data_IF_248809048160
#
_entry.id   IF_248809048160
#
_cell.length_a   1.000
_cell.length_b   1.000
_cell.length_c   1.000
_cell.angle_alpha   90.00
_cell.angle_beta   90.00
_cell.angle_gamma   90.00
#
_symmetry.space_group_name_H-M   'P 1'
#
loop_
_entity.id
_entity.type
_entity.pdbx_description
1 polymer ?
#
# COMPACT_ATOMS: atom_id res chain seq x y z
N UNK A 1 -10.86 16.58 -10.17
CA UNK A 1 -10.00 15.39 -10.69
C UNK A 1 -10.63 14.18 -10.40
N UNK A 2 -10.98 12.93 -11.00
CA UNK A 2 -11.79 12.04 -10.56
C UNK A 2 -10.28 10.61 -10.17
N UNK A 3 -10.28 10.40 -9.31
CA UNK A 3 -9.49 9.24 -8.82
C UNK A 3 -8.83 8.27 -10.29
N UNK A 4 -7.83 7.90 -10.48
CA UNK A 4 -7.39 7.15 -10.82
C UNK A 4 -7.59 5.91 -10.38
N UNK A 5 -8.46 4.69 -11.01
CA UNK A 5 -8.65 3.43 -10.35
C UNK A 5 -7.46 2.35 -10.39
N UNK A 6 -7.60 1.78 -9.25
CA UNK A 6 -6.08 1.33 -8.71
C UNK A 6 -6.27 -0.41 -8.89
N UNK A 7 -7.36 -0.75 -9.77
CA UNK A 7 -7.24 -2.10 -9.99
C UNK A 7 -7.61 -2.24 -11.53
N UNK A 8 -7.02 -3.13 -12.46
CA UNK A 8 -7.07 -3.54 -13.52
C UNK A 8 -7.93 -3.51 -14.03
N UNK A 9 -8.99 -3.97 -13.53
CA UNK A 9 -10.31 -4.43 -13.74
C UNK A 9 -11.18 -2.73 -13.96
N UNK A 10 -10.94 -2.12 -13.02
CA UNK A 10 -11.52 -0.77 -12.54
C UNK A 10 -11.00 0.45 -13.82
N UNK A 11 -9.71 0.39 -14.05
CA UNK A 11 -8.57 0.84 -14.95
C UNK A 11 -9.02 0.26 -16.79
N UNK A 12 -9.15 -1.08 -16.94
CA UNK A 12 -10.16 -1.80 -18.03
C UNK A 12 -11.08 -0.51 -18.33
N UNK A 13 -12.18 -0.60 -17.41
CA UNK A 13 -13.82 -0.23 -17.10
C UNK A 13 -13.87 1.30 -17.47
N UNK A 14 -12.56 1.86 -17.00
CA UNK A 14 -12.38 3.01 -17.25
C UNK A 14 -12.03 3.46 -18.80
N UNK A 15 -11.28 2.76 -19.62
CA UNK A 15 -10.51 2.89 -20.30
C UNK A 15 -11.81 2.28 -21.79
N UNK A 16 -12.18 1.70 -20.97
CA UNK A 16 -14.04 1.59 -22.03
C UNK A 16 -14.74 2.61 -21.85
N UNK A 17 -14.61 3.24 -21.11
CA UNK A 17 -15.84 4.56 -20.71
C UNK A 17 -15.24 5.78 -21.57
N UNK A 18 -13.82 5.71 -21.92
CA UNK A 18 -13.41 6.82 -22.66
C UNK A 18 -13.49 6.48 -23.96
N UNK A 19 -13.45 5.42 -24.10
CA UNK A 19 -13.33 4.93 -25.32
C UNK A 19 -14.74 4.75 -26.43
N UNK A 20 -15.67 4.43 -25.45
CA UNK A 20 -16.93 4.75 -25.67
C UNK A 20 -17.33 6.05 -26.02
N UNK A 21 -16.99 6.82 -25.13
CA UNK A 21 -17.03 8.56 -25.07
C UNK A 21 -16.27 9.00 -26.41
N UNK A 22 -15.11 8.53 -27.04
CA UNK A 22 -14.50 9.04 -28.39
C UNK A 22 -15.22 8.67 -29.37
N UNK A 23 -15.54 7.78 -29.28
CA UNK A 23 -16.69 6.69 -30.68
C UNK A 23 -18.13 7.51 -30.66
N UNK A 24 -18.48 8.17 -29.55
CA UNK A 24 -20.05 8.72 -30.01
C UNK A 24 -19.80 9.89 -30.23
N UNK A 25 -18.46 11.20 -29.57
CA UNK A 25 -18.88 12.43 -29.47
C UNK A 25 -17.33 12.98 -29.99
N UNK A 26 -16.74 12.09 -30.65
CA UNK A 26 -14.86 12.20 -30.91
C UNK A 26 -14.34 13.06 -30.17
N UNK A 27 -13.22 13.70 -30.27
CA UNK A 27 -12.38 14.74 -29.84
C UNK A 27 -12.25 16.14 -29.74
N UNK A 28 -12.66 17.00 -28.82
CA UNK A 28 -12.73 18.33 -28.89
C UNK A 28 -11.35 18.95 -28.23
N UNK A 29 -10.55 19.66 -28.87
CA UNK A 29 -9.82 19.95 -27.50
C UNK A 29 -9.08 21.65 -28.91
N UNK A 30 -9.74 22.49 -27.67
CA UNK A 30 -10.33 24.32 -27.62
C UNK A 30 -10.89 24.55 -28.90
N UNK A 31 -10.63 24.78 -29.78
CA UNK A 31 -11.60 24.98 -30.79
C UNK A 31 -11.72 23.86 -32.38
N UNK A 32 -10.93 22.79 -32.09
CA UNK A 32 -10.43 21.78 -33.41
C UNK A 32 -11.26 20.92 -32.22
N UNK A 33 -12.05 19.95 -33.63
CA UNK A 33 -12.49 18.85 -33.81
C UNK A 33 -12.49 18.03 -34.11
N UNK A 34 -12.14 16.68 -33.80
CA UNK A 34 -12.01 15.31 -34.38
C UNK A 34 -13.26 14.73 -34.62
N UNK A 35 -14.13 14.45 -35.72
CA UNK A 35 -15.14 13.53 -35.77
C UNK A 35 -14.61 12.00 -35.51
N UNK A 36 -15.52 11.14 -34.73
CA UNK A 36 -15.46 9.94 -34.22
C UNK A 36 -14.63 8.49 -35.40
N UNK A 37 -15.19 9.52 -36.84
CA UNK A 37 -14.55 8.73 -38.05
C UNK A 37 -13.13 8.81 -38.20
N UNK A 38 -12.29 10.14 -37.84
CA UNK A 38 -11.30 10.56 -37.67
C UNK A 38 -10.65 9.70 -36.51
N UNK A 39 -11.37 9.43 -35.79
CA UNK A 39 -10.49 9.22 -34.64
C UNK A 39 -10.03 7.24 -34.14
N UNK A 40 -8.79 6.77 -34.62
CA UNK A 40 -8.67 5.23 -34.39
C UNK A 40 -7.70 5.52 -32.95
N UNK A 41 -8.36 4.64 -31.63
CA UNK A 41 -7.92 4.03 -30.90
C UNK A 41 -7.41 2.69 -31.40
N UNK A 42 -5.64 2.42 -31.21
CA UNK A 42 -5.09 1.69 -31.45
C UNK A 42 -5.70 0.07 -31.31
N UNK A 43 -6.30 -0.18 -29.80
CA UNK A 43 -6.74 -1.27 -29.20
C UNK A 43 -8.34 -1.36 -29.91
N UNK A 44 -8.79 -0.82 -30.53
CA UNK A 44 -9.91 -1.33 -30.99
C UNK A 44 -10.15 -2.20 -32.46
N UNK A 45 -9.06 -2.38 -32.51
CA UNK A 45 -8.93 -3.30 -34.08
C UNK A 45 -7.63 -4.31 -33.36
N UNK A 46 -7.39 -5.91 -33.14
CA UNK A 46 -6.69 -6.46 -32.51
C UNK A 46 -5.64 -6.85 -33.38
N UNK A 47 -5.63 -6.44 -34.97
CA UNK A 47 -4.84 -6.76 -35.27
C UNK A 47 -3.79 -5.86 -35.96
N UNK A 48 -4.24 -4.53 -35.23
CA UNK A 48 -3.33 -3.36 -36.34
C UNK A 48 -2.53 -2.40 -35.16
N UNK A 49 -1.88 -2.15 -34.11
CA UNK A 49 -0.91 -1.12 -33.40
C UNK A 49 -1.44 -0.18 -33.41
N UNK A 50 -0.65 0.95 -32.64
CA UNK A 50 -0.87 2.29 -32.65
C UNK A 50 0.45 3.13 -34.02
N UNK A 51 -0.49 3.95 -34.43
CA UNK A 51 0.42 5.34 -34.92
C UNK A 51 -0.73 6.48 -35.13
N UNK A 52 0.55 7.59 -35.18
CA UNK A 52 0.27 9.08 -35.27
C UNK A 52 0.98 9.96 -35.52
N UNK A 53 0.97 10.72 -36.81
CA UNK A 53 1.65 11.63 -37.96
C UNK A 53 1.46 13.11 -37.68
N UNK A 54 1.92 13.76 -37.70
CA UNK A 54 1.95 15.08 -37.88
C UNK A 54 1.40 16.16 -39.21
N UNK A 55 1.35 15.38 -40.48
CA UNK A 55 0.48 15.03 -41.67
C UNK A 55 0.79 13.95 -42.13
N UNK A 56 -0.67 13.63 -43.33
CA UNK A 56 -0.99 12.05 -43.53
C UNK A 56 0.09 11.04 -44.03
N UNK A 57 2.08 12.11 -44.28
CA UNK A 57 3.11 11.36 -44.59
C UNK A 57 3.87 11.36 -43.09
N UNK A 58 3.76 12.01 -42.54
CA UNK A 58 4.64 11.72 -41.02
C UNK A 58 4.09 10.34 -40.26
N UNK A 59 3.28 10.00 -40.83
CA UNK A 59 2.90 8.38 -40.23
C UNK A 59 4.21 7.47 -40.40
N UNK A 60 4.88 8.25 -41.67
CA UNK A 60 5.73 7.31 -42.07
C UNK A 60 7.48 6.87 -40.91
N UNK A 61 7.51 7.76 -39.62
CA UNK A 61 8.55 7.92 -38.61
C UNK A 61 7.67 8.00 -37.56
N UNK A 62 6.51 7.29 -37.11
CA UNK A 62 6.00 6.99 -35.54
C UNK A 62 7.14 6.40 -34.93
N UNK A 63 8.08 7.02 -34.47
CA UNK A 63 8.65 6.26 -33.22
C UNK A 63 8.10 5.77 -31.82
N UNK A 64 7.86 4.25 -31.68
CA UNK A 64 6.96 3.29 -31.26
C UNK A 64 7.53 3.66 -29.93
N UNK A 65 6.93 4.43 -28.46
CA UNK A 65 7.38 3.93 -27.36
C UNK A 65 6.22 3.14 -26.82
N UNK A 66 6.32 2.12 -26.92
CA UNK A 66 5.86 0.92 -25.98
C UNK A 66 6.03 0.69 -24.61
N UNK A 67 6.01 2.00 -23.89
CA UNK A 67 6.35 1.11 -22.28
C UNK A 67 5.04 -0.36 -22.05
N UNK A 68 6.27 -0.63 -21.47
CA UNK A 68 5.96 -1.84 -21.34
C UNK A 68 6.25 -2.08 -19.71
N UNK A 69 5.51 -2.18 -18.64
CA UNK A 69 5.51 -2.22 -17.12
C UNK A 69 6.17 -3.75 -16.91
N UNK A 70 6.65 -4.61 -18.07
CA UNK A 70 6.86 -6.15 -18.01
C UNK A 70 7.67 -6.44 -18.94
N UNK A 71 9.21 -6.75 -18.40
CA UNK A 71 9.79 -6.84 -19.68
C UNK A 71 9.81 -8.40 -20.57
N UNK A 72 9.02 -8.61 -21.41
CA UNK A 72 9.13 -9.99 -22.67
C UNK A 72 10.54 -9.79 -22.90
N UNK A 73 11.14 -10.93 -22.15
CA UNK A 73 12.73 -11.21 -23.09
C UNK A 73 11.88 -12.14 -24.32
N UNK A 74 12.05 -11.02 -24.98
CA UNK A 74 11.44 -11.16 -26.98
C UNK A 74 12.95 -11.52 -27.17
N UNK A 75 13.48 -12.89 -27.57
CA UNK A 75 15.04 -12.79 -28.67
C UNK A 75 14.77 -12.30 -29.83
N UNK A 76 16.03 -11.80 -29.94
CA UNK A 76 16.30 -10.66 -31.54
C UNK A 76 15.37 -11.91 -32.50
N UNK A 77 14.59 -11.44 -33.16
CA UNK A 77 13.92 -12.66 -34.42
C UNK A 77 14.77 -12.12 -35.34
N UNK A 78 15.59 -12.24 -36.33
CA UNK A 78 16.49 -12.32 -37.68
C UNK A 78 15.83 -12.10 -38.68
N UNK A 79 14.61 -11.99 -38.27
CA UNK A 79 13.64 -11.06 -39.82
C UNK A 79 13.70 -9.63 -39.85
N UNK A 80 14.10 -9.37 -41.10
CA UNK A 80 14.57 -7.87 -41.40
C UNK A 80 13.11 -7.19 -41.06
N UNK A 81 13.10 -6.02 -39.73
CA UNK A 81 12.17 -5.34 -39.20
C UNK A 81 11.49 -4.43 -40.33
N UNK A 82 10.03 -4.16 -40.70
CA UNK A 82 9.48 -3.38 -41.30
C UNK A 82 10.05 -2.07 -41.05
N UNK A 83 9.21 -0.82 -41.77
CA UNK A 83 10.17 0.28 -41.95
C UNK A 83 9.88 1.08 -40.60
N UNK A 84 8.76 0.63 -39.44
CA UNK A 84 8.45 1.49 -38.36
C UNK A 84 9.48 1.20 -37.04
N UNK A 85 10.21 1.90 -36.68
CA UNK A 85 11.31 1.96 -35.66
C UNK A 85 10.50 1.78 -34.57
N UNK A 86 10.59 0.74 -33.70
CA UNK A 86 9.98 0.60 -32.47
C UNK A 86 10.63 0.47 -30.94
N UNK A 87 10.73 1.27 -30.43
CA UNK A 87 11.65 1.82 -29.36
C UNK A 87 10.91 1.26 -28.12
N UNK A 88 11.40 -0.05 -27.80
CA UNK A 88 10.33 -0.33 -26.46
C UNK A 88 11.28 0.45 -25.21
N UNK A 89 11.25 1.60 -24.95
CA UNK A 89 11.72 2.33 -23.87
C UNK A 89 11.13 1.54 -22.68
N UNK A 90 12.36 0.26 -21.39
CA UNK A 90 11.65 0.01 -20.10
C UNK A 90 11.49 1.53 -19.58
N UNK A 91 10.38 2.31 -19.21
CA UNK A 91 10.55 2.86 -18.58
C UNK A 91 9.71 2.74 -16.98
N UNK A 92 10.33 2.66 -16.29
CA UNK A 92 9.35 2.46 -14.75
C UNK A 92 8.76 3.07 -14.74
N UNK A 93 7.40 2.88 -13.46
CA UNK A 93 6.59 3.99 -13.41
C UNK A 93 6.94 5.01 -12.54
N UNK A 94 8.24 4.73 -12.01
CA UNK A 94 8.79 6.01 -11.41
C UNK A 94 9.25 6.97 -12.28
N UNK A 95 9.84 6.39 -13.67
CA UNK A 95 10.28 7.46 -15.04
C UNK A 95 9.20 7.97 -15.97
N UNK A 96 7.85 7.42 -15.66
CA UNK A 96 6.48 8.19 -16.29
C UNK A 96 6.32 9.18 -15.62
N UNK A 97 6.08 8.76 -13.62
CA UNK A 97 5.72 9.75 -12.98
C UNK A 97 6.67 11.00 -12.55
N UNK A 98 7.46 11.00 -12.83
CA UNK A 98 8.61 11.92 -12.80
C UNK A 98 8.56 13.45 -14.26
N UNK A 99 8.45 11.78 -15.55
CA UNK A 99 8.12 12.60 -16.63
C UNK A 99 6.79 13.72 -16.39
N UNK A 100 5.60 12.77 -16.49
CA UNK A 100 4.44 13.87 -15.98
C UNK A 100 4.49 14.85 -15.02
N UNK A 101 5.31 14.35 -13.91
CA UNK A 101 5.36 15.56 -12.68
C UNK A 101 6.22 17.24 -13.66
N UNK A 102 7.05 16.65 -14.60
CA UNK A 102 8.24 17.75 -15.14
C UNK A 102 7.08 18.67 -16.46
N UNK A 103 6.34 17.78 -16.93
CA UNK A 103 5.52 18.39 -17.80
C UNK A 103 3.88 19.46 -17.23
N UNK A 104 3.88 18.94 -15.84
CA UNK A 104 3.00 19.57 -15.29
C UNK A 104 3.67 21.15 -14.94
N UNK A 105 4.84 20.48 -14.26
CA UNK A 105 5.62 21.80 -13.51
C UNK A 105 5.83 23.08 -15.08
N UNK A 106 6.48 22.86 -15.66
CA UNK A 106 6.55 23.20 -17.17
C UNK A 106 4.94 24.13 -17.85
N UNK A 107 4.01 23.70 -17.82
CA UNK A 107 2.44 23.61 -17.50
C UNK A 107 2.45 24.80 -17.08
N UNK A 108 2.17 24.93 -15.67
CA UNK A 108 2.16 25.79 -14.82
C UNK A 108 2.68 26.86 -14.76
N UNK A 109 4.58 26.94 -14.83
CA UNK A 109 5.14 28.03 -15.21
C UNK A 109 4.95 28.59 -16.37
N UNK A 110 4.33 28.21 -17.40
CA UNK A 110 3.94 29.10 -18.47
C UNK A 110 2.29 29.78 -18.03
N UNK A 111 1.48 29.07 -17.31
CA UNK A 111 0.34 29.59 -16.68
C UNK A 111 0.35 30.70 -16.07
N UNK A 112 1.75 30.79 -15.54
CA UNK A 112 2.38 31.81 -14.47
C UNK A 112 2.84 32.47 -15.18
N UNK A 113 3.53 33.37 -16.08
CA UNK A 113 4.12 33.85 -17.04
C UNK A 113 2.41 34.52 -17.41
N UNK A 114 1.56 33.66 -18.21
CA UNK A 114 0.23 35.01 -18.33
C UNK A 114 -0.79 34.88 -17.15
N UNK A 115 -0.71 34.95 -16.54
CA UNK A 115 -1.64 34.86 -15.05
C UNK A 115 -1.06 35.92 -14.34
N UNK A 116 0.42 36.14 -14.28
CA UNK A 116 0.98 37.04 -13.32
C UNK A 116 2.26 37.80 -13.96
N UNK A 117 1.71 38.35 -15.52
CA UNK A 117 2.07 39.28 -16.50
C UNK A 117 2.38 40.40 -15.85
N UNK A 118 1.53 40.98 -15.18
CA UNK A 118 1.85 42.40 -14.22
C UNK A 118 2.62 42.27 -13.34
N UNK A 119 3.37 41.09 -12.79
CA UNK A 119 3.92 41.20 -11.45
C UNK A 119 3.48 40.16 -11.05
N UNK A 120 4.25 39.19 -9.91
CA UNK A 120 4.09 38.15 -9.05
C UNK A 120 3.98 39.33 -8.14
N UNK A 121 2.25 37.94 -7.20
CA UNK A 121 2.29 38.81 -5.41
C UNK A 121 3.27 38.28 -4.95
N UNK A 122 4.58 37.48 -4.94
CA UNK A 122 5.18 37.41 -4.54
C UNK A 122 6.69 38.33 -5.04
N UNK A 123 6.85 39.39 -4.61
CA UNK A 123 7.98 40.02 -4.80
C UNK A 123 9.16 39.83 -5.07
N UNK A 124 9.72 38.76 -4.46
CA UNK A 124 10.94 37.97 -4.51
C UNK A 124 10.58 36.13 -5.47
N UNK A 125 9.89 36.39 -6.26
CA UNK A 125 9.47 35.43 -6.95
C UNK A 125 9.00 35.72 -8.39
N UNK A 126 9.87 34.92 -9.68
CA UNK A 126 9.35 35.01 -10.75
C UNK A 126 7.69 34.57 -11.14
N UNK A 127 6.93 35.41 -11.78
CA UNK A 127 5.98 34.69 -12.37
C UNK A 127 5.80 33.02 -12.56
N UNK A 128 6.56 32.79 -12.80
CA UNK A 128 6.67 31.25 -13.18
C UNK A 128 6.52 30.63 -11.68
N UNK A 129 7.45 31.00 -11.12
CA UNK A 129 7.48 30.39 -9.33
C UNK A 129 6.38 30.36 -8.80
N UNK A 130 6.23 31.91 -8.84
CA UNK A 130 4.96 32.32 -8.41
C UNK A 130 3.44 31.49 -8.58
N UNK A 131 3.43 30.93 -10.00
CA UNK A 131 2.26 29.72 -10.25
C UNK A 131 2.24 28.46 -9.47
N UNK A 132 3.58 28.07 -9.36
CA UNK A 132 3.81 26.79 -8.67
C UNK A 132 3.83 26.88 -7.36
N UNK A 133 4.03 27.91 -6.51
CA UNK A 133 4.00 28.29 -5.22
C UNK A 133 2.47 28.41 -4.98
N UNK A 134 1.58 29.21 -5.94
CA UNK A 134 0.25 29.31 -5.73
C UNK A 134 -0.57 28.07 -5.60
N UNK A 135 0.31 27.22 -6.47
CA UNK A 135 -0.71 25.53 -6.21
C UNK A 135 -0.32 24.85 -5.26
N UNK A 136 1.25 25.29 -4.68
CA UNK A 136 1.54 24.81 -3.55
C UNK A 136 0.62 25.10 -2.23
N UNK A 137 0.49 26.55 -2.30
CA UNK A 137 -0.56 26.94 -1.08
C UNK A 137 -1.76 26.56 -1.12
N UNK A 138 -2.82 26.46 -2.30
CA UNK A 138 -4.08 26.12 -2.64
C UNK A 138 -3.88 24.36 -2.01
N UNK A 139 -3.05 23.58 -2.94
CA UNK A 139 -3.17 22.28 -1.84
C UNK A 139 -2.39 22.32 -0.15
N UNK A 140 -1.69 23.26 0.09
CA UNK A 140 -1.39 23.55 1.33
C UNK A 140 -3.00 23.92 2.32
N UNK A 141 -3.32 24.84 1.62
CA UNK A 141 -4.87 25.51 2.27
C UNK A 141 -6.14 23.64 2.06
N UNK A 142 -5.99 23.41 0.68
CA UNK A 142 -6.82 22.28 1.31
C UNK A 142 -6.69 21.22 2.15
N UNK A 143 -5.53 20.74 2.49
CA UNK A 143 -5.05 19.82 3.22
C UNK A 143 -5.08 20.20 4.82
N UNK A 144 -5.15 21.64 5.04
CA UNK A 144 -4.60 21.88 6.33
C UNK A 144 -5.90 22.52 6.69
N UNK A 145 -6.80 22.80 5.79
CA UNK A 145 -8.38 23.31 6.21
C UNK A 145 -9.48 22.10 6.65
N UNK A 146 -8.81 20.96 5.94
CA UNK A 146 -9.99 19.80 5.55
C UNK A 146 -11.01 20.08 4.86
N UNK A 147 -10.86 21.03 3.77
CA UNK A 147 -11.84 21.63 2.85
C UNK A 147 -12.64 20.54 1.84
N UNK A 148 -12.24 19.31 2.23
CA UNK A 148 -13.09 18.01 1.55
C UNK A 148 -13.13 16.94 2.86
N UNK A 149 -14.12 16.52 3.26
CA UNK A 149 -14.30 15.36 3.83
C UNK A 149 -13.76 14.31 3.36
N UNK A 150 -13.57 14.33 2.44
CA UNK A 150 -12.97 12.79 1.25
C UNK A 150 -11.68 12.61 1.46
N UNK A 151 -11.15 11.36 2.44
CA UNK A 151 -9.96 11.23 2.54
C UNK A 151 -9.04 10.72 1.68
N UNK A 152 -9.63 10.32 0.26
CA UNK A 152 -8.67 10.32 -0.67
C UNK A 152 -8.65 11.57 -1.40
N UNK A 153 -9.44 13.12 -1.00
CA UNK A 153 -8.99 14.09 -1.93
C UNK A 153 -7.81 14.86 -0.87
N UNK A 154 -7.84 14.66 0.35
CA UNK A 154 -6.55 14.87 1.34
C UNK A 154 -5.21 14.15 0.96
N UNK A 155 -5.29 12.60 0.72
CA UNK A 155 -4.30 12.20 0.20
C UNK A 155 -4.07 12.78 -0.94
N UNK A 156 -5.07 12.77 -2.13
CA UNK A 156 -4.29 13.11 -3.41
C UNK A 156 -3.72 14.89 -2.91
N UNK A 157 -4.29 16.01 -2.67
CA UNK A 157 -3.49 17.11 -2.28
C UNK A 157 -2.23 16.72 -2.19
N UNK A 158 -2.05 16.07 -0.31
CA UNK A 158 -0.89 15.64 0.03
C UNK A 158 0.33 15.43 -0.69
N UNK A 159 0.40 13.62 -2.03
CA UNK A 159 0.96 13.26 -3.21
C UNK A 159 1.32 14.94 -3.99
N UNK A 160 0.13 15.40 -4.32
CA UNK A 160 0.28 16.43 -5.19
C UNK A 160 1.56 17.60 -4.46
N UNK A 161 1.33 17.83 -3.53
CA UNK A 161 1.62 18.90 -2.12
C UNK A 161 2.95 18.74 -1.97
N UNK A 162 3.60 17.32 -1.78
CA UNK A 162 4.94 16.87 -1.74
C UNK A 162 6.06 16.73 -3.24
N UNK A 163 5.15 16.70 -4.10
CA UNK A 163 5.61 16.45 -5.29
C UNK A 163 6.02 17.79 -6.30
N UNK A 164 5.13 18.81 -6.18
CA UNK A 164 5.16 19.99 -6.37
C UNK A 164 6.51 20.78 -5.38
N UNK A 165 6.10 20.23 -4.11
CA UNK A 165 6.97 20.90 -3.06
C UNK A 165 8.23 20.58 -3.17
N UNK A 166 8.88 19.75 -3.72
CA UNK A 166 10.17 18.86 -3.58
C UNK A 166 10.54 17.93 -4.41
N UNK A 167 9.51 17.94 -5.65
CA UNK A 167 10.02 17.11 -6.25
C UNK A 167 9.88 15.73 -6.37
N UNK A 168 9.08 15.12 -7.66
CA UNK A 168 9.04 13.85 -7.53
C UNK A 168 9.95 12.71 -7.05
N UNK A 169 11.04 12.56 -7.31
CA UNK A 169 12.24 11.62 -6.40
C UNK A 169 12.02 11.95 -5.12
N UNK A 170 12.00 12.96 -4.02
CA UNK A 170 12.03 13.10 -2.88
C UNK A 170 10.78 12.96 -2.48
N UNK A 171 9.79 12.68 -3.07
CA UNK A 171 8.23 13.16 -2.59
C UNK A 171 7.65 11.59 -3.24
N UNK A 172 8.46 10.33 -3.69
CA UNK A 172 7.82 9.26 -3.97
C UNK A 172 7.92 8.06 -2.62
N UNK A 173 6.80 7.66 -2.68
CA UNK A 173 7.44 6.75 -1.52
C UNK A 173 6.57 7.58 -0.04
N UNK A 174 6.37 8.92 0.02
CA UNK A 174 5.95 9.76 1.18
C UNK A 174 4.69 9.53 0.63
N UNK A 175 4.05 9.43 2.29
CA UNK A 175 2.55 8.96 2.43
C UNK A 175 2.08 10.72 3.41
N UNK A 176 2.72 11.14 4.25
CA UNK A 176 2.30 12.10 4.86
C UNK A 176 3.28 13.43 4.48
N UNK A 177 2.78 14.65 5.02
CA UNK A 177 3.39 16.06 3.82
C UNK A 177 5.00 15.87 4.39
N UNK A 178 5.20 16.51 3.10
CA UNK A 178 6.84 16.67 3.38
C UNK A 178 6.97 18.40 4.08
N UNK A 179 7.82 18.58 4.45
CA UNK A 179 8.74 20.14 5.13
C UNK A 179 10.06 20.12 4.85
N UNK A 180 10.30 21.43 4.78
CA UNK A 180 11.60 21.64 5.13
C UNK A 180 11.89 22.26 6.39
N UNK A 181 12.89 21.28 6.85
CA UNK A 181 13.33 21.86 8.49
C UNK A 181 14.15 23.30 8.16
N UNK A 182 14.42 24.27 9.68
CA UNK A 182 14.83 25.13 9.26
C UNK A 182 16.63 25.45 8.93
N UNK A 183 17.11 24.50 8.50
CA UNK A 183 18.13 23.95 7.80
C UNK A 183 17.96 23.98 6.61
N UNK A 184 16.93 23.25 5.92
CA UNK A 184 16.94 22.81 4.31
C UNK A 184 17.17 21.62 4.34
N UNK A 185 16.71 20.61 5.62
CA UNK A 185 16.70 19.77 5.08
C UNK A 185 14.87 18.92 4.97
N UNK A 186 14.65 17.92 4.41
CA UNK A 186 13.27 17.67 3.79
C UNK A 186 12.91 16.18 5.41
N UNK A 187 11.92 17.00 5.63
CA UNK A 187 11.10 15.90 6.80
C UNK A 187 9.75 15.70 6.66
N UNK A 188 9.88 13.92 6.31
CA UNK A 188 8.67 13.34 6.19
C UNK A 188 7.76 13.36 7.53
N UNK A 189 6.29 13.43 7.99
CA UNK A 189 5.81 14.02 8.75
C UNK A 189 3.90 14.56 8.70
N UNK A 190 3.28 14.48 9.31
CA UNK A 190 2.48 15.61 9.91
C UNK A 190 3.50 16.72 10.53
N UNK A 191 3.88 17.84 10.25
CA UNK A 191 4.00 19.10 11.10
C UNK A 191 3.67 18.97 12.62
N UNK A 192 4.74 18.49 13.10
CA UNK A 192 4.77 17.82 14.93
C UNK A 192 3.48 18.15 15.69
N UNK A 193 2.91 17.19 15.27
CA UNK A 193 1.25 17.37 16.01
C UNK A 193 1.60 17.15 17.11
N UNK A 194 1.25 18.20 17.72
CA UNK A 194 1.51 17.68 19.41
C UNK A 194 0.66 16.45 20.01
N UNK A 195 1.80 15.50 20.37
CA UNK A 195 1.58 14.12 20.45
C UNK A 195 0.12 13.74 20.66
N UNK A 196 -1.10 12.97 20.53
CA UNK A 196 -2.25 12.72 20.35
C UNK A 196 -2.43 12.62 21.52
N UNK A 197 -3.51 13.61 22.15
CA UNK A 197 -3.61 13.30 23.59
C UNK A 197 -3.70 11.87 24.08
N UNK A 198 -3.39 11.04 24.84
CA UNK A 198 -3.30 9.32 25.61
C UNK A 198 -5.13 9.47 25.80
N UNK A 199 -5.71 10.45 26.42
CA UNK A 199 -7.00 10.49 26.77
C UNK A 199 -7.62 10.97 25.67
N UNK A 200 -9.05 10.49 25.01
CA UNK A 200 -10.12 11.70 24.48
C UNK A 200 -10.44 12.61 24.82
N UNK A 201 -10.65 13.83 24.76
CA UNK A 201 -11.51 15.03 25.14
C UNK A 201 -12.70 14.72 25.16
N UNK A 202 -13.49 15.18 26.41
CA UNK A 202 -15.17 14.57 26.74
C UNK A 202 -16.03 14.96 25.97
N UNK A 203 -15.52 15.95 24.62
CA UNK A 203 -16.38 16.77 23.75
C UNK A 203 -15.81 16.18 22.71
N UNK A 204 -15.27 15.17 22.73
CA UNK A 204 -14.87 14.71 20.71
C UNK A 204 -15.73 13.80 20.14
N UNK A 205 -16.24 14.49 18.99
CA UNK A 205 -16.97 13.33 18.14
C UNK A 205 -16.62 11.91 17.69
N UNK A 206 -17.76 11.33 17.70
CA UNK A 206 -17.19 10.00 17.32
C UNK A 206 -16.30 9.87 16.29
N UNK A 207 -16.33 10.58 15.04
CA UNK A 207 -15.36 10.42 14.30
C UNK A 207 -13.88 10.88 14.61
N UNK A 208 -13.50 11.92 15.78
CA UNK A 208 -12.43 11.88 16.22
C UNK A 208 -12.27 11.29 17.25
N UNK A 209 -13.09 10.53 17.54
CA UNK A 209 -13.16 9.70 18.61
C UNK A 209 -11.83 7.67 18.18
N UNK A 210 -12.43 7.91 17.40
CA UNK A 210 -12.65 6.63 15.72
C UNK A 210 -11.08 6.65 15.26
N UNK A 211 -10.69 8.26 15.00
CA UNK A 211 -9.61 8.73 14.02
C UNK A 211 -8.59 8.62 15.42
N UNK A 212 -8.35 8.66 16.60
CA UNK A 212 -7.56 8.77 17.91
C UNK A 212 -7.66 7.54 18.19
N UNK A 213 -8.20 7.02 18.22
CA UNK A 213 -7.83 4.76 18.50
C UNK A 213 -7.15 4.82 17.46
N UNK A 214 -7.24 4.51 16.25
CA UNK A 214 -6.81 4.24 15.05
C UNK A 214 -5.48 4.90 14.91
N UNK A 215 -5.30 5.77 15.25
CA UNK A 215 -3.89 6.51 15.10
C UNK A 215 -3.25 5.86 16.62
N UNK A 216 -3.55 6.06 17.78
CA UNK A 216 -2.73 5.23 19.27
C UNK A 216 -2.72 3.98 18.03
N UNK A 217 -3.48 3.37 18.20
CA UNK A 217 -3.40 1.56 17.47
C UNK A 217 -2.05 1.76 16.40
N UNK A 218 -1.98 2.42 15.66
CA UNK A 218 -1.08 1.98 14.75
C UNK A 218 1.07 2.92 15.55
N UNK A 219 0.34 3.61 16.25
CA UNK A 219 2.16 3.84 17.30
C UNK A 219 1.90 2.82 17.80
N UNK A 220 1.47 1.37 17.81
CA UNK A 220 1.78 0.85 19.09
C UNK A 220 0.82 0.99 20.29
N UNK A 221 0.98 2.21 20.88
CA UNK A 221 -0.57 2.46 22.05
C UNK A 221 -1.48 1.97 22.28
N UNK A 222 -1.33 0.45 22.40
CA UNK A 222 -2.40 -0.15 22.05
C UNK A 222 -3.29 0.18 23.63
N UNK A 223 -3.24 0.26 24.96
CA UNK A 223 -4.47 1.03 25.94
C UNK A 223 -4.67 2.06 25.77
N UNK A 224 -3.86 3.01 25.24
CA UNK A 224 -4.52 4.14 24.73
C UNK A 224 -5.57 3.96 23.45
N UNK A 225 -4.94 2.93 22.34
CA UNK A 225 -6.59 2.71 21.16
C UNK A 225 -7.44 2.00 21.75
N UNK A 226 -7.52 0.98 22.91
CA UNK A 226 -8.78 0.36 23.24
C UNK A 226 -9.50 1.62 24.52
N UNK A 227 -8.82 2.54 25.50
CA UNK A 227 -9.97 3.95 25.86
C UNK A 227 -10.27 4.28 24.65
N UNK A 228 -9.98 4.77 23.77
CA UNK A 228 -10.21 5.89 22.73
C UNK A 228 -11.16 5.11 22.06
N UNK A 229 -11.28 3.43 21.87
CA UNK A 229 -12.45 2.45 20.96
C UNK A 229 -13.37 2.63 21.72
N UNK A 230 -13.18 2.27 22.96
CA UNK A 230 -14.80 2.14 24.12
C UNK A 230 -15.33 3.51 24.32
N UNK A 231 -14.62 4.33 24.48
CA UNK A 231 -15.26 6.34 24.24
C UNK A 231 -16.26 5.72 22.98
N UNK A 232 -15.47 5.72 21.77
CA UNK A 232 -16.47 5.97 20.43
C UNK A 232 -17.71 5.29 20.70
N UNK A 233 -17.74 3.77 21.17
CA UNK A 233 -18.50 2.90 21.04
C UNK A 233 -19.52 3.27 22.08
N UNK A 234 -19.36 4.54 23.09
CA UNK A 234 -20.29 4.85 24.69
C UNK A 234 -20.78 6.09 23.85
N UNK A 235 -20.42 6.72 22.29
CA UNK A 235 -20.96 7.52 21.65
C UNK A 235 -22.03 7.20 20.87
N UNK A 236 -22.92 6.31 21.13
CA UNK A 236 -23.41 5.62 20.19
C UNK A 236 -23.60 6.18 18.74
N UNK A 237 -22.69 5.31 18.21
CA UNK A 237 -22.15 5.29 16.36
C UNK A 237 -23.59 4.40 15.90
N UNK A 238 -23.44 4.46 14.52
CA UNK A 238 -23.85 3.92 13.71
C UNK A 238 -23.53 2.29 13.22
N UNK A 239 -24.54 2.03 12.84
CA UNK A 239 -23.79 0.18 12.91
C UNK A 239 -23.18 0.12 11.87
N UNK A 240 -22.54 1.11 10.81
CA UNK A 240 -21.05 1.06 9.95
C UNK A 240 -19.74 1.33 10.91
N UNK A 241 -19.79 2.33 11.73
CA UNK A 241 -19.01 2.57 12.81
C UNK A 241 -18.73 1.67 13.65
N UNK A 242 -19.82 1.25 14.43
CA UNK A 242 -19.72 0.53 15.23
C UNK A 242 -19.09 -1.16 14.97
N UNK A 243 -19.48 -1.48 14.16
CA UNK A 243 -18.53 -3.29 13.50
C UNK A 243 -17.12 -2.51 13.21
N UNK A 244 -16.67 -1.39 12.52
CA UNK A 244 -15.19 -0.71 12.83
C UNK A 244 -14.81 -0.66 13.91
N UNK A 245 -15.28 -0.43 14.67
CA UNK A 245 -14.72 0.20 16.38
C UNK A 245 -14.74 -0.95 16.68
N UNK A 246 -15.80 -2.19 16.92
CA UNK A 246 -15.62 -3.81 17.24
C UNK A 246 -14.10 -4.34 16.59
N UNK A 247 -14.48 -4.08 15.58
CA UNK A 247 -12.97 -4.88 14.61
C UNK A 247 -11.45 -4.38 15.09
N UNK A 248 -11.75 -3.20 15.47
CA UNK A 248 -10.63 -2.55 16.06
C UNK A 248 -10.08 -3.20 17.05
N UNK A 249 -11.00 -2.81 18.14
CA UNK A 249 -10.58 -3.78 19.45
C UNK A 249 -10.61 -5.05 19.21
N UNK A 250 -10.73 -6.05 18.76
CA UNK A 250 -10.42 -7.05 18.10
C UNK A 250 -8.50 -7.37 18.01
N UNK A 251 -8.52 -6.33 16.95
CA UNK A 251 -7.19 -6.29 17.05
C UNK A 251 -6.10 -6.04 17.76
N UNK A 252 -6.52 -4.98 18.70
CA UNK A 252 -5.59 -4.33 19.88
C UNK A 252 -5.42 -5.88 20.72
N UNK A 253 -6.61 -6.40 20.97
CA UNK A 253 -6.36 -7.48 21.73
C UNK A 253 -5.31 -8.43 21.19
N UNK A 254 -5.66 -8.93 19.76
CA UNK A 254 -4.59 -9.51 19.01
C UNK A 254 -3.28 -9.52 19.24
N UNK A 255 -2.76 -8.08 18.63
CA UNK A 255 -1.62 -7.12 19.09
C UNK A 255 -1.06 -7.44 20.72
N UNK A 256 -1.98 -7.05 21.67
CA UNK A 256 -1.47 -7.47 22.98
C UNK A 256 -1.28 -8.87 23.22
N UNK A 257 -1.66 -9.88 22.70
CA UNK A 257 -1.36 -11.06 22.79
C UNK A 257 -2.51 -11.94 23.58
N UNK A 258 -3.67 -11.42 23.73
CA UNK A 258 -5.24 -11.55 24.34
C UNK A 258 -5.68 -12.53 22.90
N UNK A 259 -5.55 -13.47 23.00
CA UNK A 259 -6.21 -14.34 21.72
C UNK A 259 -7.51 -14.35 22.10
N UNK A 260 -8.01 -14.86 23.18
CA UNK A 260 -9.29 -15.04 23.53
C UNK A 260 -10.08 -13.50 23.57
N UNK A 261 -9.62 -12.39 24.43
CA UNK A 261 -10.43 -11.77 23.57
C UNK A 261 -10.57 -10.95 22.44
N UNK A 262 -9.48 -11.06 21.49
CA UNK A 262 -9.76 -11.15 20.38
C UNK A 262 -10.79 -12.16 19.53
N UNK A 263 -10.85 -13.16 19.66
CA UNK A 263 -11.56 -13.91 19.14
C UNK A 263 -13.54 -13.35 19.38
N UNK A 264 -13.48 -12.97 20.90
CA UNK A 264 -15.02 -12.37 21.17
C UNK A 264 -15.24 -10.99 20.41
N UNK A 265 -14.00 -10.81 20.14
CA UNK A 265 -14.40 -8.86 19.30
C UNK A 265 -14.17 -9.05 17.69
N UNK A 266 -13.56 -9.94 17.17
CA UNK A 266 -13.75 -10.30 15.91
C UNK A 266 -14.49 -11.03 14.90
N UNK A 267 -15.00 -9.82 14.30
CA UNK A 267 -16.34 -10.44 13.51
C UNK A 267 -16.27 -11.78 12.82
N UNK A 268 -17.30 -12.84 12.35
CA UNK A 268 -17.27 -13.38 11.07
C UNK A 268 -16.97 -12.90 9.89
N UNK A 269 -15.89 -12.84 8.75
CA UNK A 269 -16.09 -12.58 7.93
C UNK A 269 -17.14 -13.18 6.71
N UNK A 270 -17.81 -14.17 7.22
CA UNK A 270 -19.11 -14.21 6.15
C UNK A 270 -18.51 -15.47 5.23
N UNK A 271 -19.14 -15.73 4.46
CA UNK A 271 -18.81 -17.27 3.55
C UNK A 271 -18.31 -16.77 2.10
N UNK A 272 -18.73 -15.91 1.84
CA UNK A 272 -17.91 -15.17 0.26
C UNK A 272 -16.75 -14.06 0.49
N UNK A 273 -15.68 -14.31 -0.12
CA UNK A 273 -14.83 -13.09 -0.61
C UNK A 273 -15.61 -12.59 -2.03
N UNK A 274 -15.88 -10.97 -1.11
CA UNK A 274 -16.55 -10.08 -2.30
C UNK A 274 -15.77 -10.07 -3.21
N UNK A 275 -15.80 -9.89 -4.62
CA UNK A 275 -14.44 -10.16 -5.54
C UNK A 275 -12.95 -9.20 -6.05
N UNK A 276 -13.50 -7.72 -4.66
CA UNK A 276 -12.50 -7.24 -4.55
C UNK A 276 -11.83 -7.09 -3.25
N UNK A 277 -11.91 -7.65 -1.86
CA UNK A 277 -12.16 -7.54 -0.70
C UNK A 277 -10.92 -8.28 -0.16
N UNK A 278 -9.78 -7.90 -0.50
CA UNK A 278 -7.77 -8.58 0.27
C UNK A 278 -8.64 -8.33 1.82
N UNK A 279 -9.25 -7.17 2.61
CA UNK A 279 -9.55 -7.78 3.92
C UNK A 279 -10.00 -8.97 4.52
N UNK A 280 -11.18 -9.60 3.72
CA UNK A 280 -11.70 -10.33 3.64
C UNK A 280 -11.06 -11.79 4.23
N UNK A 281 -9.69 -11.93 3.33
CA UNK A 281 -8.59 -13.08 3.33
C UNK A 281 -7.67 -12.81 4.78
N UNK A 282 -7.54 -11.19 5.15
CA UNK A 282 -6.85 -10.92 6.06
C UNK A 282 -7.19 -11.07 7.11
N UNK A 283 -9.03 -10.81 7.86
CA UNK A 283 -9.58 -11.04 8.55
C UNK A 283 -9.79 -12.68 9.08
N UNK A 284 -9.94 -13.40 7.86
CA UNK A 284 -10.03 -14.41 8.19
C UNK A 284 -8.76 -15.06 8.85
N UNK A 285 -7.49 -14.78 8.19
CA UNK A 285 -6.20 -15.38 8.74
C UNK A 285 -5.51 -14.88 9.90
N UNK A 286 -6.78 -13.75 10.15
CA UNK A 286 -6.07 -13.04 11.54
C UNK A 286 -7.19 -13.68 12.70
N UNK A 287 -8.52 -14.10 12.49
CA UNK A 287 -9.14 -15.02 13.29
C UNK A 287 -8.79 -16.30 13.44
N UNK A 288 -8.60 -17.08 12.51
CA UNK A 288 -7.63 -18.70 11.99
C UNK A 288 -6.74 -18.29 13.05
N UNK A 289 -5.38 -17.56 13.04
CA UNK A 289 -4.34 -17.45 13.95
C UNK A 289 -5.03 -17.10 15.76
N UNK A 290 -6.23 -16.29 15.99
CA UNK A 290 -6.67 -15.99 16.50
C UNK A 290 -7.48 -17.13 17.86
N UNK A 291 -7.79 -18.27 16.62
CA UNK A 291 -8.54 -19.20 17.53
C UNK A 291 -7.43 -20.76 17.66
N UNK A 292 -6.35 -20.33 17.05
CA UNK A 292 -5.14 -21.22 17.17
C UNK A 292 -4.31 -21.17 17.99
N UNK A 293 -3.70 -19.81 18.67
CA UNK A 293 -3.41 -19.47 19.99
C UNK A 293 -4.58 -19.48 21.08
N UNK A 294 -5.95 -19.39 20.59
CA UNK A 294 -6.33 -19.53 22.36
C UNK A 294 -6.25 -21.17 22.52
N UNK A 295 -6.39 -22.02 21.54
CA UNK A 295 -6.41 -23.23 22.09
C UNK A 295 -7.95 -23.65 21.25
N UNK A 296 -8.17 -23.13 20.56
CA UNK A 296 -10.09 -23.44 19.61
C UNK A 296 -9.34 -23.84 18.22
N UNK A 297 -8.19 -25.16 18.25
CA UNK A 297 -7.58 -25.09 17.17
C UNK A 297 -8.80 -25.69 16.16
N UNK A 298 -10.04 -26.80 16.58
CA UNK A 298 -11.21 -27.06 15.47
C UNK A 298 -11.57 -26.30 14.67
N UNK A 299 -12.04 -24.82 15.48
CA UNK A 299 -12.66 -23.42 14.79
C UNK A 299 -11.52 -23.09 13.85
N UNK A 300 -10.18 -23.00 14.17
CA UNK A 300 -9.49 -22.33 13.27
C UNK A 300 -9.27 -23.15 12.09
N UNK A 301 -9.46 -24.83 12.02
CA UNK A 301 -9.16 -25.48 11.07
C UNK A 301 -10.72 -25.25 10.09
N UNK A 302 -12.00 -25.28 10.28
CA UNK A 302 -12.59 -25.05 10.16
C UNK A 302 -12.84 -23.58 9.03
N UNK A 303 -12.26 -22.80 9.95
CA UNK A 303 -12.20 -21.69 8.79
C UNK A 303 -10.91 -21.48 8.02
N UNK A 304 -9.73 -22.14 8.25
CA UNK A 304 -8.90 -22.11 7.49
C UNK A 304 -9.47 -23.01 6.00
N UNK A 305 -9.92 -24.11 6.23
CA UNK A 305 -10.43 -24.82 5.23
C UNK A 305 -11.52 -24.22 4.43
N UNK A 306 -12.45 -22.95 4.88
CA UNK A 306 -13.20 -21.88 4.24
C UNK A 306 -12.35 -20.82 3.34
N UNK A 307 -11.57 -21.07 4.18
CA UNK A 307 -10.38 -19.75 3.24
C UNK A 307 -9.82 -20.25 2.09
N UNK A 308 -9.15 -21.48 2.25
CA UNK A 308 -9.12 -21.64 1.04
C UNK A 308 -10.22 -22.56 -0.38
N UNK A 309 -11.28 -23.01 0.12
CA UNK A 309 -12.59 -23.32 -0.84
C UNK A 309 -12.81 -21.86 -1.66
N UNK A 310 -12.45 -20.40 -0.76
CA UNK A 310 -12.43 -19.38 -1.38
C UNK A 310 -11.71 -19.11 -2.82
N UNK A 311 -10.87 -19.75 -3.39
CA UNK A 311 -9.80 -19.72 -3.96
C UNK A 311 -9.07 -18.34 -4.53
N UNK A 312 -8.31 -18.04 -3.50
CA UNK A 312 -7.72 -16.52 -3.26
C UNK A 312 -6.42 -16.66 -4.26
N UNK A 313 -6.07 -16.08 -5.31
CA UNK A 313 -4.98 -16.11 -5.86
C UNK A 313 -3.98 -15.44 -5.49
N UNK A 314 -3.67 -14.80 -3.89
CA UNK A 314 -3.07 -13.59 -3.96
C UNK A 314 -1.78 -13.88 -3.62
N UNK A 315 -0.66 -13.15 -4.25
CA UNK A 315 0.86 -13.41 -3.57
C UNK A 315 1.22 -13.39 -2.27
N UNK A 316 0.45 -12.97 -1.26
CA UNK A 316 0.73 -12.89 0.19
C UNK A 316 0.18 -13.92 0.67
N UNK A 317 -0.62 -14.79 0.25
CA UNK A 317 -0.89 -16.00 0.75
C UNK A 317 -0.52 -17.41 0.11
N UNK A 318 0.87 -17.49 -0.33
CA UNK A 318 1.78 -18.15 -0.64
C UNK A 318 2.44 -18.53 0.38
N UNK A 319 3.05 -17.96 1.20
CA UNK A 319 3.83 -17.80 2.68
C UNK A 319 2.68 -17.88 3.87
N UNK A 320 1.46 -16.90 3.91
CA UNK A 320 0.26 -17.10 5.05
C UNK A 320 -0.49 -18.37 5.28
N UNK A 321 -0.97 -18.74 3.91
CA UNK A 321 -1.63 -19.97 4.16
C UNK A 321 -0.82 -21.41 4.71
N UNK A 322 0.25 -21.63 4.05
CA UNK A 322 0.84 -22.79 4.28
C UNK A 322 1.25 -22.41 6.12
N UNK A 323 2.00 -21.14 6.17
CA UNK A 323 2.32 -21.16 7.69
C UNK A 323 1.07 -20.93 8.83
N UNK A 324 -0.33 -20.27 8.49
CA UNK A 324 -1.24 -20.81 8.88
C UNK A 324 -1.75 -22.25 9.08
N UNK A 325 -1.77 -22.74 8.06
CA UNK A 325 -2.06 -24.59 8.34
C UNK A 325 -1.30 -25.29 9.36
N UNK A 326 0.07 -24.56 9.28
CA UNK A 326 1.06 -25.20 10.01
C UNK A 326 0.92 -24.60 11.70
N UNK A 327 0.52 -23.56 11.81
CA UNK A 327 -0.09 -23.63 13.20
C UNK A 327 -1.54 -23.90 13.76
N UNK A 328 -2.10 -24.45 12.85
CA UNK A 328 -4.01 -25.07 12.71
C UNK A 328 -2.75 -26.49 13.11
N UNK A 329 -1.95 -27.22 12.45
CA UNK A 329 -1.82 -28.54 12.57
C UNK A 329 -1.35 -28.95 14.14
N UNK A 330 -0.56 -27.84 14.31
CA UNK A 330 0.66 -28.23 15.54
C UNK A 330 -0.26 -27.44 16.78
N UNK A 331 -1.80 -26.93 16.52
CA UNK A 331 -2.74 -26.98 17.93
C UNK A 331 -3.59 -28.02 17.65
N UNK A 332 -3.64 -29.23 16.62
CA UNK A 332 -4.50 -29.93 16.74
C UNK A 332 -3.45 -31.21 17.32
N UNK A 333 -1.84 -30.98 17.60
CA UNK A 333 -0.73 -32.55 17.47
C UNK A 333 0.31 -32.89 16.36
N UNK A 334 -0.12 -32.15 15.15
CA UNK A 334 0.18 -32.65 14.11
C UNK A 334 1.31 -32.40 13.98
N UNK A 335 2.47 -32.90 14.59
CA UNK A 335 3.92 -32.43 14.43
C UNK A 335 4.09 -32.72 13.27
N UNK A 336 4.11 -33.78 12.50
CA UNK A 336 4.78 -34.11 10.96
C UNK A 336 4.10 -33.08 9.95
N UNK A 337 2.92 -33.05 9.83
CA UNK A 337 2.25 -31.58 8.69
C UNK A 337 2.65 -30.50 9.25
N UNK A 338 2.85 -30.11 10.58
CA UNK A 338 3.62 -28.77 11.04
C UNK A 338 5.21 -28.55 10.38
N UNK A 339 6.14 -29.27 10.51
CA UNK A 339 6.70 -29.04 10.17
C UNK A 339 7.76 -29.12 8.10
N UNK A 340 6.18 -29.86 7.99
CA UNK A 340 6.33 -30.06 6.16
C UNK A 340 5.56 -28.73 5.94
N UNK A 341 4.39 -28.28 6.34
CA UNK A 341 3.97 -26.61 5.99
C UNK A 341 4.85 -25.42 6.49
N UNK A 342 5.25 -25.37 7.61
CA UNK A 342 6.94 -24.76 7.91
C UNK A 342 7.59 -24.88 7.04
N UNK A 343 8.28 -25.47 6.73
CA UNK A 343 9.13 -25.80 5.23
C UNK A 343 8.69 -25.46 4.09
N UNK A 344 7.16 -25.69 3.68
CA UNK A 344 7.03 -25.26 2.47
C UNK A 344 6.95 -23.66 2.66
N UNK A 345 6.45 -22.94 3.60
CA UNK A 345 6.29 -21.74 4.13
C UNK A 345 7.59 -21.08 4.09
N UNK A 346 8.49 -21.12 3.88
CA UNK A 346 9.95 -20.83 4.07
C UNK A 346 10.43 -21.04 2.38
N UNK A 347 10.16 -21.85 2.04
CA UNK A 347 10.58 -22.27 0.10
C UNK A 347 9.90 -21.32 -0.44
N UNK A 348 8.68 -20.59 -0.27
CA UNK A 348 7.68 -20.18 -0.46
C UNK A 348 8.12 -18.70 -0.08
N UNK A 349 8.57 -18.36 1.26
CA UNK A 349 9.31 -16.67 1.35
C UNK A 349 10.52 -16.36 0.15
N UNK A 350 11.43 -17.90 0.57
CA UNK A 350 12.81 -17.87 -0.60
C UNK A 350 12.48 -17.50 -2.03
N UNK A 351 11.20 -17.77 -2.63
CA UNK A 351 11.34 -17.62 -3.94
C UNK A 351 10.79 -16.37 -3.77
N UNK A 352 9.92 -15.92 -3.26
CA UNK A 352 9.70 -14.39 -2.95
C UNK A 352 10.54 -13.43 -2.98
N UNK A 353 11.59 -13.73 -2.22
CA UNK A 353 12.95 -13.08 -2.08
C UNK A 353 13.48 -12.94 -3.20
N UNK A 354 14.33 -13.86 -3.69
CA UNK A 354 14.41 -14.25 -5.11
C UNK A 354 13.87 -13.43 -6.51
N UNK A 355 12.73 -13.59 -6.67
CA UNK A 355 12.25 -12.63 -7.85
C UNK A 355 11.81 -11.40 -7.19
N UNK A 356 11.74 -11.05 -5.54
CA UNK A 356 12.14 -9.56 -5.81
C UNK A 356 13.67 -9.12 -6.07
N UNK A 357 14.55 -9.66 -5.43
CA UNK A 357 15.82 -9.22 -6.31
C UNK A 357 16.26 -9.64 -7.77
N UNK A 358 15.79 -10.83 -8.34
CA UNK A 358 16.09 -10.67 -9.85
C UNK A 358 15.06 -8.99 -10.50
N UNK A 359 14.03 -8.75 -10.18
CA UNK A 359 13.01 -7.52 -10.55
C UNK A 359 14.46 -6.24 -10.11
N UNK A 360 14.97 -6.30 -9.00
CA UNK A 360 15.42 -5.34 -8.55
C UNK A 360 16.90 -5.16 -9.29
N UNK A 361 17.78 -6.47 -9.79
CA UNK A 361 18.65 -6.27 -10.81
C UNK A 361 18.30 -5.79 -11.85
N UNK A 362 16.75 -6.15 -12.54
CA UNK A 362 16.74 -5.62 -14.43
C UNK A 362 16.21 -4.54 -13.89
N UNK A 363 16.17 -3.48 -12.77
CA UNK A 363 15.41 -2.64 -12.94
C UNK A 363 14.53 -2.34 -13.14
N UNK A 364 13.29 -3.09 -12.52
CA UNK A 364 11.73 -3.64 -12.29
C UNK A 364 11.76 -3.34 -11.10
N UNK A 365 10.92 -2.58 -11.02
CA UNK A 365 9.97 -1.81 -9.27
C UNK A 365 10.04 -2.88 -8.68
N UNK A 366 10.20 -2.99 -7.43
CA UNK A 366 9.65 -3.66 -6.93
C UNK A 366 7.89 -4.63 -7.18
N UNK A 367 7.52 -5.77 -7.34
CA UNK A 367 6.67 -6.44 -7.94
C UNK A 367 5.32 -5.40 -6.58
N UNK A 368 4.62 -5.38 -6.83
CA UNK A 368 3.48 -4.96 -6.27
C UNK A 368 3.17 -6.15 -5.33
N UNK A 369 3.82 -6.49 -4.60
CA UNK A 369 3.28 -6.75 -3.41
C UNK A 369 2.38 -5.78 -3.22
N UNK A 370 1.49 -5.65 -3.13
CA UNK A 370 0.08 -4.96 -2.54
C UNK A 370 -0.11 -5.23 -1.14
N UNK A 371 0.93 -5.51 -0.47
CA UNK A 371 0.84 -5.78 0.72
C UNK A 371 1.63 -6.42 1.48
N UNK A 372 3.06 -5.77 2.14
CA UNK A 372 4.30 -5.59 2.69
C UNK A 372 4.05 -5.92 3.98
N UNK A 373 2.90 -5.26 4.56
CA UNK A 373 2.64 -5.97 5.74
C UNK A 373 1.47 -7.28 6.13
N UNK A 374 0.92 -8.18 4.92
CA UNK A 374 0.66 -9.03 4.68
C UNK A 374 2.04 -9.98 5.25
N UNK A 375 2.73 -9.99 3.98
CA UNK A 375 3.83 -10.53 4.02
C UNK A 375 4.52 -11.00 5.60
N UNK A 376 5.20 -9.16 5.72
CA UNK A 376 5.51 -9.51 7.27
C UNK A 376 4.73 -9.92 8.57
N UNK A 377 3.23 -9.85 8.58
CA UNK A 377 2.48 -10.89 9.50
C UNK A 377 2.89 -12.06 9.18
N UNK A 378 3.00 -12.41 7.96
CA UNK A 378 3.07 -14.16 7.62
C UNK A 378 4.44 -14.41 8.09
N UNK A 379 5.32 -13.35 8.09
CA UNK A 379 6.97 -13.94 8.32
C UNK A 379 6.66 -13.97 10.07
N UNK A 380 6.33 -13.33 10.91
CA UNK A 380 6.22 -13.05 12.14
C UNK A 380 5.61 -14.25 12.26
N UNK A 381 4.41 -14.81 12.00
CA UNK A 381 3.80 -16.24 12.19
C UNK A 381 4.74 -17.31 12.04
N UNK A 382 5.22 -17.30 10.46
CA UNK A 382 6.59 -18.47 10.65
C UNK A 382 7.70 -18.39 11.37
N UNK A 383 7.86 -17.33 12.12
CA UNK A 383 9.00 -17.14 13.08
C UNK A 383 8.47 -18.19 14.28
N UNK A 384 7.22 -17.61 14.90
CA UNK A 384 6.38 -18.11 15.70
C UNK A 384 6.00 -19.38 16.05
N UNK A 385 5.91 -20.24 14.56
CA UNK A 385 5.73 -20.98 14.62
C UNK A 385 7.27 -22.21 14.30
N UNK A 386 7.86 -22.27 14.16
CA UNK A 386 9.29 -22.49 14.04
C UNK A 386 10.29 -21.77 15.12
N UNK A 387 9.88 -21.78 16.26
CA UNK A 387 10.00 -21.33 17.35
C UNK A 387 9.50 -22.23 18.48
N UNK A 388 8.37 -22.97 17.93
CA UNK A 388 7.19 -23.31 18.98
C UNK A 388 8.06 -24.89 18.29
N UNK A 389 8.81 -25.41 17.24
CA UNK A 389 9.50 -26.32 16.90
C UNK A 389 10.78 -26.27 17.37
N UNK A 390 11.02 -25.54 18.05
CA UNK A 390 12.66 -26.16 18.22
C UNK A 390 13.71 -25.39 17.73
N UNK A 391 12.71 -24.51 16.23
CA UNK A 391 14.37 -23.89 15.07
C UNK A 391 14.40 -22.21 15.42
N UNK A 392 14.69 -22.01 16.66
CA UNK A 392 14.38 -20.74 16.97
C UNK A 392 15.87 -19.59 16.30
N UNK A 393 16.51 -20.09 16.16
CA UNK A 393 17.86 -19.88 15.03
C UNK A 393 17.27 -19.25 13.79
N UNK A 394 16.95 -20.34 13.17
CA UNK A 394 16.27 -20.15 11.75
C UNK A 394 15.03 -19.06 11.81
N UNK A 395 14.04 -18.63 13.17
CA UNK A 395 13.52 -17.89 13.15
C UNK A 395 13.56 -16.65 13.58
N UNK A 396 15.24 -16.55 14.21
CA UNK A 396 15.65 -15.44 14.32
C UNK A 396 16.30 -14.90 12.46
N UNK A 397 16.73 -15.84 12.25
CA UNK A 397 17.05 -15.20 10.95
C UNK A 397 15.75 -14.74 9.52
N UNK A 398 15.04 -15.46 10.10
CA UNK A 398 13.74 -14.61 9.38
C UNK A 398 13.29 -13.02 9.47
N UNK A 399 14.03 -13.03 11.04
CA UNK A 399 13.23 -11.45 11.16
C UNK A 399 14.14 -10.80 11.49
N UNK A 400 15.32 -10.83 11.44
CA UNK A 400 16.28 -9.95 11.64
C UNK A 400 16.86 -8.80 10.59
N UNK A 401 16.40 -9.47 9.27
CA UNK A 401 16.61 -8.44 8.21
C UNK A 401 15.37 -7.63 8.00
N UNK A 402 14.20 -7.93 8.77
CA UNK A 402 12.65 -7.01 8.31
C UNK A 402 13.27 -5.78 9.01
N UNK A 403 13.17 -4.82 8.02
CA UNK A 403 12.60 -3.56 8.44
C UNK A 403 11.71 -2.80 8.70
N UNK A 404 11.37 -1.53 9.07
CA UNK A 404 10.27 -0.96 8.81
C UNK A 404 9.09 -1.47 9.06
N UNK A 405 9.17 -2.53 10.11
CA UNK A 405 8.01 -3.34 10.71
C UNK A 405 6.76 -2.46 11.56
N UNK A 406 5.47 -2.88 10.61
CA UNK A 406 3.96 -2.17 11.29
C UNK A 406 4.32 -2.38 13.15
N UNK A 407 3.95 -1.07 14.01
CA UNK A 407 4.67 -1.24 15.50
C UNK A 407 3.94 -2.56 16.39
N UNK A 408 2.32 -2.38 16.30
CA UNK A 408 1.76 -4.08 16.71
C UNK A 408 2.40 -4.68 16.58
N UNK A 409 2.97 -5.41 15.40
CA UNK A 409 3.86 -6.52 15.28
C UNK A 409 4.52 -6.52 15.70
N UNK A 410 5.56 -5.68 16.35
CA UNK A 410 7.14 -5.53 17.64
C UNK A 410 6.34 -5.77 18.96
N UNK A 411 5.40 -5.35 19.18
CA UNK A 411 4.04 -5.57 20.64
C UNK A 411 4.13 -6.90 20.36
N UNK A 412 3.43 -7.77 19.41
CA UNK A 412 2.83 -8.79 19.27
C UNK A 412 4.03 -9.42 19.97
N UNK A 413 4.99 -9.54 18.81
CA UNK A 413 6.98 -10.09 19.09
C UNK A 413 7.17 -10.44 20.38
N UNK A 414 7.09 -9.01 21.47
CA UNK A 414 7.33 -9.07 22.77
C UNK A 414 6.06 -9.84 23.66
N UNK A 415 4.95 -9.46 23.36
CA UNK A 415 3.99 -10.54 24.42
C UNK A 415 3.36 -11.33 23.89
N UNK A 416 4.04 -12.26 22.80
CA UNK A 416 3.34 -13.70 22.78
C UNK A 416 4.24 -14.50 23.21
N UNK A 417 3.32 -16.20 23.58
CA UNK A 417 3.99 -16.87 24.66
C UNK A 417 4.97 -17.70 23.36
N UNK A 418 4.35 -17.65 22.13
CA UNK A 418 5.07 -18.38 20.99
C UNK A 418 6.71 -18.00 21.14
N UNK A 419 6.57 -16.73 21.23
CA UNK A 419 8.17 -16.41 21.03
C UNK A 419 9.04 -16.40 22.86
N UNK A 420 8.43 -16.65 23.76
CA UNK A 420 9.02 -16.70 25.13
C UNK A 420 10.47 -17.79 24.93
N UNK A 421 10.97 -19.41 23.85
CA UNK A 421 11.87 -19.82 24.15
C UNK A 421 13.04 -19.13 22.95
N UNK A 422 12.48 -18.26 21.72
CA UNK A 422 13.48 -16.66 21.29
C UNK A 422 13.98 -16.16 22.32
N UNK A 423 13.22 -15.22 23.20
CA UNK A 423 13.92 -14.33 24.45
C UNK A 423 13.91 -14.80 25.28
N UNK A 424 14.29 -16.04 25.99
CA UNK A 424 15.08 -16.71 26.91
C UNK A 424 16.32 -17.46 26.41
N UNK A 425 16.56 -17.14 25.63
CA UNK A 425 17.62 -17.67 24.43
C UNK A 425 18.79 -16.68 25.11
N UNK A 426 19.71 -17.09 25.49
CA UNK A 426 21.14 -16.01 26.23
C UNK A 426 21.82 -15.02 25.18
N UNK A 427 22.17 -15.73 23.90
CA UNK A 427 22.30 -14.68 22.54
C UNK A 427 21.18 -14.42 21.82
N UNK A 428 20.06 -15.55 21.28
CA UNK A 428 19.57 -14.80 20.67
C UNK A 428 18.03 -13.79 21.30
N UNK A 429 18.34 -13.83 22.17
CA UNK A 429 17.35 -12.98 22.95
C UNK A 429 17.98 -12.03 23.21
N UNK A 430 19.16 -11.56 23.40
CA UNK A 430 20.20 -10.29 23.93
C UNK A 430 19.84 -9.74 21.96
N UNK A 431 20.03 -10.10 21.35
CA UNK A 431 20.02 -9.90 19.48
C UNK A 431 18.25 -9.60 18.81
N UNK A 432 17.23 -10.43 19.70
CA UNK A 432 15.97 -9.69 19.77
C UNK A 432 15.44 -8.64 19.91
N UNK A 433 16.38 -8.38 21.33
CA UNK A 433 15.97 -7.39 22.32
C UNK A 433 16.29 -6.25 21.17
N UNK A 434 18.15 -6.08 21.42
CA UNK A 434 18.64 -4.98 20.47
C UNK A 434 18.05 -4.77 19.33
N UNK A 435 17.64 -5.72 18.04
CA UNK A 435 16.29 -5.57 17.51
C UNK A 435 15.44 -5.02 17.19
N UNK A 436 14.34 -5.27 18.33
CA UNK A 436 13.29 -4.40 19.47
C UNK A 436 13.69 -3.03 19.56
N UNK A 437 14.81 -3.07 20.32
CA UNK A 437 15.01 -1.33 20.49
C UNK A 437 15.35 -0.73 19.70
N UNK A 438 15.77 -0.66 18.45
CA UNK A 438 16.24 0.04 17.34
C UNK A 438 15.17 0.48 17.06
N UNK A 439 15.42 2.33 16.85
CA UNK A 439 14.22 3.07 16.34
C UNK A 439 13.86 3.01 14.95
N UNK A 440 12.58 2.99 15.09
CA UNK A 440 11.44 2.68 13.77
C UNK A 440 12.12 3.72 12.71
N UNK A 441 13.08 3.19 11.74
CA UNK A 441 13.29 4.30 10.58
C UNK A 441 12.13 5.63 10.18
N UNK A 442 12.29 6.67 10.10
CA UNK A 442 11.17 7.71 10.08
C UNK A 442 10.20 7.70 11.19
N UNK A 443 10.94 8.02 12.40
CA UNK A 443 10.01 8.21 13.43
C UNK A 443 10.66 9.50 14.70
N UNK A 444 11.94 9.98 13.55
CA UNK A 444 12.34 11.50 13.82
C UNK A 444 11.52 12.63 13.53
#
# INVERSE_FOLDING_TARGET
MKSFPTTYTAVHRQIERHAARLRRGGLRIGDRHWSPERLRAAWWDRRCGWQAGAKDEDWARVLRILVSARPRSLRPTDAPLPPCHSLQLPASKTLLAATAYELTVRFLERLGREAFRAGSPWPEMTPEDAAVNAVKQALYHIIRNRRSDEPTFARIARRLYNVYGFGYSDADGHRDMLWTDGHGGVIGGDEPSPEPSIKPSACATVEALVDGAWTHYRRARLEAAEGWAKAALASNPDEGTRGRIVWLRGMIRFYQADFVGACEFLPDPGDKPTPDDGWWAKDMLTLVRAHTRSGSGNIARELIERLERGGSLWSHLAVALPTTRGCVALALGDAAETDKLADRAVQELDSLRADAADRNRRGLDDPLWHDVGAIQAAVVDLAALLVLRGRSKQAFDLLEPMEGLFSPLLTLIALDPAFAPLRNASELGRRLKAWLDRPVAGTR
#
